data_IF_638929431957
#
_entry.id   IF_638929431957
#
_cell.length_a   1.000
_cell.length_b   1.000
_cell.length_c   1.000
_cell.angle_alpha   90.00
_cell.angle_beta   90.00
_cell.angle_gamma   90.00
#
_symmetry.space_group_name_H-M   'P 1'
#
loop_
_entity.id
_entity.type
_entity.pdbx_description
1 polymer ?
#
# COMPACT_ATOMS: atom_id res chain seq x y z
N UNK A 1 -44.02 -19.01 -31.84
CA UNK A 1 -43.47 -18.25 -31.32
C UNK A 1 -42.29 -18.16 -30.59
N UNK A 2 -41.06 -18.17 -31.00
CA UNK A 2 -39.89 -19.12 -30.51
C UNK A 2 -38.97 -17.43 -29.57
N UNK A 3 -39.47 -17.51 -27.90
CA UNK A 3 -38.78 -16.61 -27.14
C UNK A 3 -37.29 -17.10 -26.85
N UNK A 4 -36.14 -16.35 -27.64
CA UNK A 4 -35.31 -16.45 -27.52
C UNK A 4 -34.50 -15.37 -26.12
N UNK A 5 -33.68 -16.23 -25.17
CA UNK A 5 -34.08 -15.95 -24.08
C UNK A 5 -32.17 -15.62 -24.13
N UNK A 6 -31.98 -14.06 -23.88
CA UNK A 6 -30.71 -13.24 -23.94
C UNK A 6 -29.93 -13.89 -23.13
N UNK A 7 -28.92 -14.34 -22.69
CA UNK A 7 -28.01 -14.64 -21.79
C UNK A 7 -27.36 -13.58 -21.54
N UNK A 8 -27.11 -13.10 -20.11
CA UNK A 8 -26.48 -11.93 -19.79
C UNK A 8 -24.92 -12.18 -20.17
N UNK A 9 -24.55 -11.20 -20.85
CA UNK A 9 -23.53 -11.17 -21.05
C UNK A 9 -22.36 -11.16 -19.77
N UNK A 10 -21.16 -12.02 -19.80
CA UNK A 10 -20.42 -12.48 -18.86
C UNK A 10 -19.76 -11.08 -18.79
N UNK A 11 -19.75 -10.19 -17.73
CA UNK A 11 -19.31 -8.69 -17.67
C UNK A 11 -17.45 -9.73 -17.72
N UNK A 12 -16.52 -8.71 -18.96
CA UNK A 12 -15.35 -9.81 -19.01
C UNK A 12 -14.72 -9.78 -17.27
N UNK A 13 -13.71 -10.14 -17.14
CA UNK A 13 -13.33 -10.80 -16.02
C UNK A 13 -12.25 -9.68 -16.26
N UNK A 14 -11.79 -8.44 -15.65
CA UNK A 14 -10.31 -7.80 -15.59
C UNK A 14 -9.34 -8.34 -15.03
N UNK A 15 -8.57 -8.15 -16.19
CA UNK A 15 -7.15 -9.02 -15.83
C UNK A 15 -6.59 -8.46 -14.49
N UNK A 16 -6.37 -9.05 -13.35
CA UNK A 16 -5.69 -8.75 -11.88
C UNK A 16 -4.70 -8.18 -12.28
N UNK A 17 -4.13 -8.17 -13.57
CA UNK A 17 -2.58 -7.68 -13.76
C UNK A 17 -2.63 -5.96 -14.58
N UNK A 18 -4.09 -5.76 -14.91
CA UNK A 18 -4.25 -4.52 -15.81
C UNK A 18 -4.19 -3.38 -15.26
N UNK A 19 -3.04 -2.45 -14.56
CA UNK A 19 -2.93 -1.07 -13.88
C UNK A 19 -3.50 -0.18 -15.02
N UNK A 20 -3.95 -0.17 -16.73
CA UNK A 20 -3.85 1.07 -17.51
C UNK A 20 -4.91 1.96 -16.87
N UNK A 21 -5.77 1.73 -16.07
CA UNK A 21 -6.50 2.50 -14.76
C UNK A 21 -5.50 3.78 -14.31
N UNK A 22 -4.34 3.41 -13.85
CA UNK A 22 -3.80 4.60 -13.29
C UNK A 22 -2.68 5.63 -13.78
N UNK A 23 -2.62 4.95 -15.11
CA UNK A 23 -2.27 5.99 -16.30
C UNK A 23 -3.29 6.69 -16.72
N UNK A 24 -4.26 6.77 -16.83
CA UNK A 24 -5.38 7.87 -17.17
C UNK A 24 -5.56 8.79 -15.91
N UNK A 25 -5.36 8.32 -14.69
CA UNK A 25 -5.94 9.57 -13.43
C UNK A 25 -5.68 10.46 -13.82
N UNK A 26 -6.28 11.51 -13.00
CA UNK A 26 -5.48 12.62 -12.96
C UNK A 26 -4.73 13.18 -11.41
N UNK A 27 -3.39 13.42 -11.94
CA UNK A 27 -1.89 13.38 -11.27
C UNK A 27 -1.55 15.01 -10.79
N UNK A 28 -1.22 15.16 -9.62
CA UNK A 28 -0.75 16.56 -9.19
C UNK A 28 0.40 15.98 -8.10
N UNK A 29 1.43 17.19 -8.29
CA UNK A 29 2.27 17.21 -7.03
C UNK A 29 2.15 17.45 -5.94
N UNK A 30 2.77 16.40 -5.18
CA UNK A 30 2.44 16.34 -3.63
C UNK A 30 3.98 16.53 -3.04
N UNK A 31 4.57 17.08 -2.40
CA UNK A 31 5.93 17.73 -1.93
C UNK A 31 6.58 16.65 -2.80
N UNK A 32 7.45 15.94 -2.92
CA UNK A 32 8.44 15.50 -4.25
C UNK A 32 7.95 13.96 -4.54
N UNK A 33 6.82 13.82 -4.06
CA UNK A 33 5.81 12.51 -4.38
C UNK A 33 4.99 13.42 -5.69
N UNK A 34 4.18 12.56 -6.54
CA UNK A 34 2.90 12.59 -6.96
C UNK A 34 1.73 11.91 -6.63
N UNK A 35 0.86 12.91 -6.45
CA UNK A 35 -1.20 11.80 -5.87
C UNK A 35 -1.82 11.65 -7.53
N UNK A 36 -1.92 10.69 -7.25
CA UNK A 36 -3.23 10.40 -8.63
C UNK A 36 -4.52 10.30 -7.65
N UNK A 37 -5.59 10.71 -8.38
CA UNK A 37 -6.73 10.68 -7.66
C UNK A 37 -8.15 9.99 -8.42
N UNK A 38 -8.42 9.13 -8.12
CA UNK A 38 -9.49 8.51 -8.75
C UNK A 38 -10.95 8.99 -8.75
N UNK A 39 -11.35 9.90 -6.92
CA UNK A 39 -12.58 10.05 -6.72
C UNK A 39 -11.95 11.40 -5.86
N UNK A 40 -12.71 12.81 -6.27
CA UNK A 40 -12.82 13.84 -5.51
C UNK A 40 -13.43 13.70 -4.26
N UNK A 41 -12.67 14.48 -3.10
CA UNK A 41 -13.23 14.32 -1.46
C UNK A 41 -14.71 14.66 -1.93
N UNK A 42 -15.63 14.20 -0.83
CA UNK A 42 -17.40 14.48 -0.87
C UNK A 42 -17.56 14.61 0.45
N UNK A 43 -17.25 15.25 1.33
CA UNK A 43 -17.29 15.23 2.83
C UNK A 43 -17.54 14.15 3.36
N UNK A 44 -17.07 12.88 3.30
CA UNK A 44 -16.80 11.81 3.90
C UNK A 44 -15.40 11.36 4.25
N UNK A 45 -15.03 10.89 4.93
CA UNK A 45 -13.52 10.20 4.73
C UNK A 45 -12.60 9.54 3.54
N UNK A 46 -11.97 10.41 3.21
CA UNK A 46 -11.82 9.59 1.71
C UNK A 46 -10.44 8.67 1.81
N UNK A 47 -9.72 7.83 0.97
CA UNK A 47 -8.83 7.07 1.32
C UNK A 47 -7.32 7.64 0.67
N UNK A 48 -6.32 7.56 1.15
CA UNK A 48 -5.12 8.03 0.82
C UNK A 48 -3.89 6.70 0.62
N UNK A 49 -4.01 6.02 -0.60
CA UNK A 49 -2.90 4.97 -0.45
C UNK A 49 -1.45 4.85 -0.61
N UNK A 50 -0.79 4.14 0.23
CA UNK A 50 0.67 4.39 0.06
C UNK A 50 1.10 2.97 -0.28
N UNK A 51 2.01 3.09 -1.47
CA UNK A 51 2.80 1.86 -1.57
C UNK A 51 4.16 1.43 -1.02
N UNK A 52 3.94 0.06 -0.65
CA UNK A 52 5.24 -0.44 0.01
C UNK A 52 6.55 -0.23 -1.30
N UNK A 53 7.69 -0.86 -0.47
CA UNK A 53 9.24 -0.76 -1.63
C UNK A 53 8.86 -1.27 -2.92
N UNK A 54 9.84 -0.02 -4.02
CA UNK A 54 9.49 -0.65 -5.11
C UNK A 54 8.24 -0.30 -6.01
N UNK A 55 7.64 -0.18 -5.55
CA UNK A 55 5.94 0.62 -5.73
C UNK A 55 5.43 1.50 -6.33
N UNK A 56 5.10 1.98 -7.30
CA UNK A 56 4.37 3.35 -7.50
C UNK A 56 2.60 3.08 -7.17
N UNK A 57 2.35 4.01 -7.45
CA UNK A 57 0.48 4.29 -7.04
C UNK A 57 -0.19 3.64 -8.10
N UNK A 58 0.19 3.12 -9.04
CA UNK A 58 -0.06 2.21 -9.92
C UNK A 58 -0.60 0.75 -9.61
N UNK A 59 0.27 0.27 -8.90
CA UNK A 59 -0.53 -1.02 -7.58
C UNK A 59 -1.71 -1.11 -7.19
N UNK A 60 -1.99 0.46 -7.04
CA UNK A 60 -3.58 0.11 -6.51
C UNK A 60 -4.68 0.90 -7.68
N UNK A 61 -4.08 0.27 -8.56
CA UNK A 61 -5.53 0.59 -10.06
C UNK A 61 -6.96 0.24 -9.82
N UNK A 62 -6.60 -1.52 -9.38
CA UNK A 62 -8.08 -2.43 -8.82
C UNK A 62 -8.95 -1.22 -7.43
N UNK A 63 -7.60 -1.29 -7.08
CA UNK A 63 -8.87 -0.32 -5.20
C UNK A 63 -9.11 1.10 -5.99
N UNK A 64 -8.56 1.72 -6.63
CA UNK A 64 -8.89 3.12 -7.00
C UNK A 64 -10.44 3.16 -7.54
N UNK A 65 -10.62 1.90 -8.51
CA UNK A 65 -11.81 2.06 -9.23
C UNK A 65 -12.96 1.48 -8.32
N UNK A 66 -12.51 0.56 -7.83
CA UNK A 66 -13.08 -0.54 -6.74
C UNK A 66 -14.08 0.58 -5.77
N UNK A 67 -13.06 1.76 -4.50
CA UNK A 67 -13.53 2.49 -3.60
C UNK A 67 -14.35 3.71 -4.08
N UNK A 68 -13.76 4.12 -5.16
CA UNK A 68 -14.30 5.09 -6.26
C UNK A 68 -15.93 4.61 -6.95
N UNK A 69 -16.07 3.33 -7.45
CA UNK A 69 -17.43 2.93 -7.61
C UNK A 69 -18.46 2.57 -6.27
N UNK A 70 -17.49 2.25 -5.15
CA UNK A 70 -18.17 2.48 -3.60
C UNK A 70 -18.70 3.62 -3.16
N UNK A 71 -18.12 5.11 -4.33
CA UNK A 71 -18.54 6.27 -3.73
C UNK A 71 -17.82 6.49 -2.70
N UNK A 72 -16.64 6.18 -2.25
CA UNK A 72 -15.29 6.71 -1.66
C UNK A 72 -14.28 7.67 -2.02
N UNK A 73 -14.17 8.56 -1.91
CA UNK A 73 -13.07 9.79 -2.61
C UNK A 73 -11.41 8.72 -2.14
N UNK A 74 -10.71 8.41 -3.10
CA UNK A 74 -9.49 7.94 -3.33
C UNK A 74 -8.29 8.54 -4.05
N UNK A 75 -7.25 8.44 -3.57
CA UNK A 75 -6.17 8.93 -4.17
C UNK A 75 -4.92 7.82 -3.69
N UNK A 76 -3.77 7.81 -4.91
CA UNK A 76 -2.96 7.07 -4.33
C UNK A 76 -1.43 7.84 -4.62
N UNK A 77 -0.59 7.59 -3.94
CA UNK A 77 0.97 8.37 -4.12
C UNK A 77 1.93 7.50 -4.82
N UNK A 78 2.20 8.34 -5.82
CA UNK A 78 3.51 7.89 -6.16
C UNK A 78 4.44 8.27 -4.94
N UNK A 79 5.29 7.95 -4.53
CA UNK A 79 6.39 8.93 -3.51
C UNK A 79 7.70 8.98 -4.04
N UNK A 80 8.71 9.94 -3.72
CA UNK A 80 9.69 10.47 -4.45
C UNK A 80 10.52 8.96 -5.01
N UNK A 81 11.15 9.18 -6.07
CA UNK A 81 11.74 8.16 -7.05
C UNK A 81 11.13 7.02 -7.71
N UNK A 82 9.27 6.99 -7.61
CA UNK A 82 8.58 5.72 -7.88
C UNK A 82 7.72 6.16 -8.55
N UNK A 83 7.13 5.33 -9.28
CA UNK A 83 6.01 5.38 -10.70
C UNK A 83 6.98 6.03 -11.99
N UNK A 84 6.53 6.96 -12.28
CA UNK A 84 7.05 8.00 -13.50
C UNK A 84 8.16 9.29 -13.14
N UNK A 85 8.29 9.22 -11.70
CA UNK A 85 9.01 10.07 -11.02
C UNK A 85 10.59 10.00 -11.09
N UNK A 86 11.59 10.84 -11.39
CA UNK A 86 13.18 10.63 -11.83
C UNK A 86 13.48 10.11 -10.41
N UNK A 87 14.54 9.56 -9.80
CA UNK A 87 14.94 9.28 -8.94
C UNK A 87 15.87 11.00 -8.10
N UNK A 88 15.04 11.64 -7.22
CA UNK A 88 15.90 13.03 -7.00
C UNK A 88 17.25 12.70 -6.50
N UNK A 89 18.16 13.79 -6.86
CA UNK A 89 19.38 13.87 -6.55
C UNK A 89 19.38 13.82 -4.95
N UNK A 90 20.47 12.97 -4.29
CA UNK A 90 20.86 12.33 -3.11
C UNK A 90 19.76 10.75 -2.62
N UNK A 91 19.61 10.30 -3.76
CA UNK A 91 17.94 8.97 -3.69
C UNK A 91 18.70 8.25 -2.98
N UNK A 92 19.92 7.63 -2.77
CA UNK A 92 20.91 7.16 -2.06
C UNK A 92 20.33 7.20 -0.61
N UNK A 93 20.18 8.25 0.19
CA UNK A 93 20.11 9.23 1.26
C UNK A 93 18.83 9.22 2.02
N UNK A 94 17.65 9.11 0.49
CA UNK A 94 16.09 8.89 1.00
C UNK A 94 15.84 7.95 2.13
N UNK A 95 15.41 8.82 3.13
CA UNK A 95 14.97 7.70 4.10
C UNK A 95 13.20 7.75 3.83
N UNK A 96 12.78 6.70 4.84
CA UNK A 96 11.49 6.91 5.60
C UNK A 96 10.97 8.03 6.15
N UNK A 97 11.76 8.39 6.90
CA UNK A 97 11.31 10.08 6.81
C UNK A 97 10.33 10.87 5.84
N UNK A 98 11.75 11.27 4.68
CA UNK A 98 11.04 11.55 3.87
C UNK A 98 10.57 11.12 2.81
N UNK A 99 10.06 9.66 2.63
CA UNK A 99 8.66 9.01 2.19
C UNK A 99 7.38 9.67 3.40
N UNK A 100 7.68 9.76 4.62
CA UNK A 100 6.54 10.57 5.11
C UNK A 100 6.00 11.78 4.82
N UNK A 101 7.26 12.58 4.33
CA UNK A 101 7.12 13.83 4.25
C UNK A 101 6.04 14.33 2.67
N UNK A 102 5.94 12.99 1.91
CA UNK A 102 5.71 13.55 0.85
C UNK A 102 4.35 12.60 1.21
N UNK A 103 3.68 11.90 2.05
CA UNK A 103 2.23 11.25 2.51
C UNK A 103 1.82 12.60 3.41
N UNK A 104 2.84 13.01 4.11
CA UNK A 104 2.12 14.96 4.64
C UNK A 104 1.77 15.48 3.77
N UNK A 105 2.22 15.32 2.76
CA UNK A 105 2.08 16.75 1.80
C UNK A 105 0.69 16.62 0.61
N UNK A 106 0.80 15.04 0.64
CA UNK A 106 -0.38 14.50 -0.16
C UNK A 106 -1.87 14.61 1.18
N UNK A 107 -1.82 14.72 2.37
CA UNK A 107 -2.72 14.71 3.15
C UNK A 107 -2.69 16.31 3.26
N UNK A 108 -2.03 17.27 3.38
CA UNK A 108 -2.35 18.44 3.03
C UNK A 108 -3.11 18.91 1.94
N UNK A 109 -2.75 18.76 0.77
CA UNK A 109 -3.19 18.73 -0.56
C UNK A 109 -4.47 18.36 -1.07
N UNK A 110 -4.64 17.46 -0.12
CA UNK A 110 -6.69 16.79 0.06
C UNK A 110 -7.14 17.44 0.81
N UNK A 111 -7.05 18.26 1.96
CA UNK A 111 -7.79 18.94 2.75
C UNK A 111 -9.21 18.47 3.15
N UNK A 112 -9.28 16.83 3.53
CA UNK A 112 -10.47 16.37 4.08
C UNK A 112 -10.19 15.33 4.88
N UNK A 113 -10.79 14.95 5.60
CA UNK A 113 -11.03 13.86 6.43
C UNK A 113 -10.40 12.72 5.49
N UNK A 114 -9.00 11.89 6.01
CA UNK A 114 -8.35 10.57 5.31
C UNK A 114 -8.02 9.75 5.69
N UNK A 115 -8.59 8.36 5.89
CA UNK A 115 -7.89 7.59 5.94
C UNK A 115 -6.87 7.39 5.27
N UNK A 116 -5.44 6.42 6.04
CA UNK A 116 -4.29 6.72 4.99
C UNK A 116 -3.95 4.88 5.33
N UNK A 117 -4.07 4.36 4.30
CA UNK A 117 -3.68 3.08 3.95
C UNK A 117 -2.27 2.36 3.28
N UNK A 118 -1.95 2.45 4.47
CA UNK A 118 -0.45 1.69 4.04
C UNK A 118 0.15 -0.04 3.96
N UNK A 119 0.92 0.02 2.59
CA UNK A 119 1.49 -1.38 2.36
C UNK A 119 2.42 -1.34 2.99
N UNK A 120 2.90 -2.84 3.31
CA UNK A 120 4.38 -2.82 3.59
C UNK A 120 5.19 -2.00 4.19
N UNK A 121 6.35 -1.71 3.28
CA UNK A 121 7.18 -0.52 4.02
C UNK A 121 6.60 0.70 3.91
N UNK A 122 5.33 0.71 2.98
CA UNK A 122 4.47 1.93 2.91
C UNK A 122 3.90 2.37 4.25
N UNK A 123 3.85 1.12 5.27
CA UNK A 123 3.31 1.37 6.33
C UNK A 123 4.11 2.43 7.47
N UNK A 124 5.09 2.58 7.34
CA UNK A 124 6.15 3.36 8.24
C UNK A 124 6.00 4.75 8.08
N UNK A 125 6.16 5.29 6.67
CA UNK A 125 5.83 6.33 6.36
C UNK A 125 4.28 6.91 6.64
N UNK A 126 3.64 6.27 6.40
CA UNK A 126 1.68 6.00 6.59
C UNK A 126 1.65 6.20 8.26
N UNK A 127 2.11 5.70 9.18
CA UNK A 127 2.22 6.00 10.71
C UNK A 127 2.87 6.99 11.15
N UNK A 128 3.93 7.32 10.44
CA UNK A 128 4.69 8.48 10.73
C UNK A 128 4.28 9.83 10.08
N UNK A 129 3.01 9.44 9.11
CA UNK A 129 2.41 11.01 8.73
C UNK A 129 1.06 11.30 9.85
N UNK A 130 0.38 9.86 9.84
CA UNK A 130 -0.81 9.94 11.04
C UNK A 130 -0.39 10.53 12.50
N UNK A 131 1.30 10.08 12.69
CA UNK A 131 1.67 10.83 13.79
C UNK A 131 2.06 12.52 13.79
N UNK A 132 1.95 13.00 12.71
CA UNK A 132 1.87 14.59 12.41
C UNK A 132 0.98 14.94 12.05
N UNK A 133 -0.08 13.98 11.43
CA UNK A 133 -1.37 15.12 11.34
C UNK A 133 -2.78 14.50 11.89
N UNK A 134 -3.46 15.17 11.68
CA UNK A 134 -5.12 14.58 12.31
C UNK A 134 -5.69 13.85 11.05
N UNK A 135 -5.34 12.53 11.18
CA UNK A 135 -6.07 11.17 10.12
C UNK A 135 -7.43 10.63 10.65
N UNK A 136 -8.79 10.36 9.64
CA UNK A 136 -9.92 9.72 9.80
C UNK A 136 -9.43 8.83 10.55
N UNK A 137 -8.99 7.62 9.87
CA UNK A 137 -8.65 6.74 10.37
C UNK A 137 -6.93 5.96 9.92
N UNK A 138 -6.23 4.74 9.98
CA UNK A 138 -5.31 3.98 9.44
C UNK A 138 -5.44 2.53 8.94
N UNK A 139 -5.30 2.27 7.71
CA UNK A 139 -5.12 0.79 7.48
C UNK A 139 -3.75 0.76 7.02
N UNK A 140 -3.36 -0.82 7.95
CA UNK A 140 -1.83 -1.66 7.77
C UNK A 140 -2.04 -2.35 6.43
N UNK A 141 -1.68 -3.08 5.56
CA UNK A 141 -1.63 -3.78 4.63
C UNK A 141 -0.23 -5.05 4.78
N UNK A 142 -0.17 -5.85 5.26
CA UNK A 142 1.29 -6.43 5.63
C UNK A 142 2.17 -5.71 5.98
N UNK A 143 1.86 -5.29 6.95
CA UNK A 143 3.07 -4.12 7.39
C UNK A 143 4.52 -4.31 7.67
N UNK A 144 5.00 -3.63 7.22
CA UNK A 144 6.90 -3.67 8.12
C UNK A 144 6.24 -2.85 9.58
N UNK A 145 7.46 -3.31 10.37
CA UNK A 145 7.23 -3.12 11.88
C UNK A 145 7.85 -1.73 12.30
N UNK A 146 7.27 -0.82 13.03
CA UNK A 146 7.94 0.02 13.40
C UNK A 146 9.32 -0.67 14.34
N UNK A 147 9.92 0.19 14.75
CA UNK A 147 11.50 0.22 15.60
C UNK A 147 11.22 -0.39 17.16
N UNK A 148 10.27 0.19 17.84
CA UNK A 148 9.55 -0.16 18.69
C UNK A 148 8.45 -1.04 19.36
N UNK A 149 8.39 -1.59 18.40
CA UNK A 149 7.78 -3.10 18.31
C UNK A 149 8.69 -4.08 19.21
N UNK A 150 7.86 -4.22 19.92
CA UNK A 150 8.47 -5.44 21.22
C UNK A 150 8.72 -6.68 20.54
N UNK A 151 9.93 -7.58 20.47
CA UNK A 151 10.02 -8.76 19.31
C UNK A 151 9.92 -8.63 18.18
N UNK A 152 9.94 -7.23 17.41
CA UNK A 152 10.63 -7.13 16.02
C UNK A 152 11.64 -7.55 15.54
N UNK A 153 11.73 -8.39 14.27
CA UNK A 153 12.79 -8.82 13.81
C UNK A 153 13.53 -7.75 12.85
N UNK A 154 15.16 -7.58 12.97
CA UNK A 154 15.94 -7.11 11.69
C UNK A 154 15.82 -7.93 11.28
N UNK A 155 16.61 -7.63 9.59
CA UNK A 155 16.75 -7.97 8.72
C UNK A 155 18.42 -7.87 8.29
N UNK A 156 19.44 -8.49 7.49
CA UNK A 156 20.42 -8.03 7.16
C UNK A 156 20.43 -6.82 6.16
N UNK A 157 21.29 -6.14 6.65
CA UNK A 157 21.36 -4.62 5.65
C UNK A 157 21.67 -5.11 4.46
N UNK A 158 21.29 -3.93 3.41
CA UNK A 158 21.48 -4.02 1.72
C UNK A 158 22.52 -2.65 2.13
N UNK A 159 23.41 -2.92 0.83
CA UNK A 159 24.70 -2.50 0.44
C UNK A 159 24.52 -0.88 0.20
N UNK A 160 24.96 0.85 0.55
CA UNK A 160 24.14 1.78 0.50
C UNK A 160 24.83 2.34 -0.63
N UNK A 161 25.90 2.08 -1.36
CA UNK A 161 26.12 2.45 -2.40
C UNK A 161 25.64 2.64 -3.88
N UNK A 162 24.54 1.92 -3.37
CA UNK A 162 23.82 2.10 -5.26
C UNK A 162 22.23 1.52 -4.86
N UNK A 163 21.49 1.92 -5.68
CA UNK A 163 19.70 2.17 -5.43
C UNK A 163 19.73 0.74 -5.77
N UNK A 164 18.86 -0.05 -4.47
CA UNK A 164 18.64 -1.64 -4.75
C UNK A 164 18.00 -2.20 -6.14
N UNK A 165 18.10 -3.09 -6.82
CA UNK A 165 17.32 -3.09 -7.93
C UNK A 165 15.98 -3.68 -7.77
N UNK A 166 15.04 -3.46 -8.64
CA UNK A 166 13.65 -4.17 -8.33
C UNK A 166 13.72 -5.89 -7.91
N UNK A 167 12.50 -6.56 -7.18
CA UNK A 167 12.83 -8.02 -7.12
C UNK A 167 12.38 -8.47 -8.63
N UNK A 168 13.45 -9.57 -8.83
CA UNK A 168 13.21 -10.47 -9.93
C UNK A 168 11.46 -11.49 -10.50
N UNK A 169 11.12 -11.99 -11.77
CA UNK A 169 9.92 -12.39 -11.60
C UNK A 169 9.45 -13.59 -11.00
N UNK A 170 10.95 -14.31 -10.40
CA UNK A 170 10.66 -15.36 -9.48
C UNK A 170 10.13 -14.94 -7.90
N UNK A 171 10.86 -13.99 -7.38
CA UNK A 171 10.71 -13.09 -5.91
C UNK A 171 8.87 -13.18 -6.04
N UNK A 172 8.83 -11.77 -7.56
CA UNK A 172 7.41 -11.65 -7.59
C UNK A 172 6.59 -12.30 -7.80
N UNK A 173 6.53 -14.06 -8.25
CA UNK A 173 5.36 -14.86 -8.47
C UNK A 173 5.49 -15.34 -6.89
N UNK A 174 6.65 -15.86 -6.38
CA UNK A 174 7.05 -16.25 -5.11
C UNK A 174 5.91 -15.63 -4.11
N UNK A 175 6.28 -14.17 -3.56
CA UNK A 175 5.91 -13.91 -2.94
C UNK A 175 5.05 -12.36 -2.88
N UNK A 176 5.15 -11.90 -3.89
CA UNK A 176 4.41 -10.58 -4.24
C UNK A 176 3.00 -11.27 -4.32
N UNK A 177 2.70 -12.26 -5.24
CA UNK A 177 1.26 -12.72 -5.78
C UNK A 177 0.70 -14.41 -5.43
N UNK A 178 2.10 -15.38 -4.89
CA UNK A 178 1.96 -16.54 -3.94
C UNK A 178 1.59 -17.29 -5.58
N UNK A 179 2.17 -16.97 -6.53
CA UNK A 179 1.15 -17.80 -7.89
C UNK A 179 2.31 -18.76 -8.69
N UNK A 180 1.79 -19.17 -9.60
CA UNK A 180 2.37 -20.10 -10.62
C UNK A 180 3.51 -20.23 -10.86
N UNK A 181 4.67 -20.82 -10.93
CA UNK A 181 6.11 -20.38 -11.32
C UNK A 181 5.96 -19.82 -13.11
N UNK A 182 4.86 -20.12 -13.78
CA UNK A 182 4.70 -19.71 -15.06
C UNK A 182 4.11 -18.46 -15.60
N UNK A 183 3.32 -18.16 -14.43
CA UNK A 183 2.55 -16.64 -14.51
C UNK A 183 3.50 -15.86 -15.40
N UNK A 184 2.67 -14.85 -16.28
CA UNK A 184 3.13 -13.77 -16.58
C UNK A 184 2.95 -12.92 -15.22
N UNK A 185 4.13 -12.18 -15.47
CA UNK A 185 4.04 -11.08 -14.45
C UNK A 185 4.49 -9.82 -14.90
N UNK A 186 4.84 -9.77 -16.16
CA UNK A 186 5.77 -8.62 -17.18
C UNK A 186 5.09 -7.25 -16.28
N UNK A 187 3.37 -7.37 -16.66
CA UNK A 187 2.92 -5.96 -16.44
C UNK A 187 3.35 -5.53 -15.14
N UNK A 188 3.66 -6.49 -14.16
CA UNK A 188 4.42 -5.66 -12.26
C UNK A 188 5.57 -5.41 -12.71
N UNK A 189 6.46 -6.22 -13.72
CA UNK A 189 8.03 -6.59 -13.22
C UNK A 189 8.05 -4.66 -13.90
N UNK A 190 7.92 -4.45 -15.56
CA UNK A 190 7.96 -3.46 -15.91
C UNK A 190 7.84 -1.95 -15.66
N UNK A 191 7.24 -1.99 -13.98
CA UNK A 191 6.39 -0.59 -13.58
C UNK A 191 7.12 -0.06 -12.15
N UNK A 192 8.12 -1.69 -11.71
CA UNK A 192 8.53 -1.34 -10.46
C UNK A 192 9.88 -0.38 -10.64
N UNK A 193 10.42 0.06 -9.45
CA UNK A 193 11.04 1.08 -9.42
C UNK A 193 12.54 0.61 -8.96
N UNK A 194 14.01 0.85 -9.16
CA UNK A 194 14.76 0.91 -7.57
C UNK A 194 14.17 1.17 -6.46
N UNK A 195 15.26 0.74 -5.61
CA UNK A 195 14.53 1.23 -4.22
C UNK A 195 15.50 1.77 -3.66
N UNK A 196 15.39 3.32 -2.44
CA UNK A 196 16.79 3.56 -1.98
C UNK A 196 17.41 2.82 -0.34
N UNK A 197 18.67 2.36 -1.05
CA UNK A 197 19.23 1.37 0.08
C UNK A 197 18.99 2.18 1.42
N UNK A 198 18.66 3.54 2.04
CA UNK A 198 18.41 3.85 2.98
C UNK A 198 17.04 3.79 3.51
N UNK A 199 16.20 3.58 2.69
CA UNK A 199 14.53 3.39 2.50
C UNK A 199 14.40 1.99 3.02
N UNK A 200 15.53 1.10 2.87
CA UNK A 200 15.29 -0.32 2.97
C UNK A 200 15.95 -0.67 4.24
N UNK A 201 17.09 0.11 4.49
CA UNK A 201 18.00 -0.39 5.81
C UNK A 201 17.54 0.80 7.16
N UNK A 202 16.41 1.24 6.83
CA UNK A 202 15.89 1.70 7.96
C UNK A 202 14.58 1.21 8.66
N UNK A 203 14.47 0.40 7.29
CA UNK A 203 13.26 -0.88 8.17
C UNK A 203 13.92 -1.99 8.67
N UNK A 204 15.13 -2.59 7.85
CA UNK A 204 15.77 -3.83 8.10
C UNK A 204 16.67 -3.58 9.55
N UNK A 205 17.22 -2.58 9.98
CA UNK A 205 17.50 -2.07 10.80
C UNK A 205 17.07 -1.39 12.28
N UNK A 206 15.53 -1.95 11.67
CA UNK A 206 14.42 -1.08 13.01
C UNK A 206 15.07 0.34 13.38
N UNK A 207 15.21 1.29 12.83
CA UNK A 207 15.76 2.54 12.71
C UNK A 207 14.95 3.39 12.54
N UNK A 208 12.99 3.28 12.38
CA UNK A 208 12.12 3.79 12.09
C UNK A 208 11.31 3.75 13.72
N UNK A 209 11.20 4.08 14.86
CA UNK A 209 10.00 4.17 16.26
C UNK A 209 8.88 4.86 15.68
N UNK A 210 8.06 4.35 16.05
CA UNK A 210 6.35 5.37 15.92
C UNK A 210 5.55 5.52 17.16
N UNK A 211 5.63 6.32 17.57
CA UNK A 211 4.74 6.54 19.05
C UNK A 211 3.55 6.67 18.88
N UNK A 212 2.50 5.49 19.29
CA UNK A 212 1.30 5.30 19.54
C UNK A 212 0.66 6.67 19.68
N UNK A 213 0.99 7.31 21.14
CA UNK A 213 -0.29 8.26 21.43
C UNK A 213 -0.70 8.96 20.57
N UNK A 214 0.39 9.82 19.46
CA UNK A 214 -0.75 10.62 18.48
C UNK A 214 -1.33 10.04 17.84
N UNK A 215 -1.59 8.72 17.42
CA UNK A 215 -2.30 8.17 16.45
C UNK A 215 -3.43 7.83 17.21
N UNK A 216 -4.33 8.82 17.39
CA UNK A 216 -5.61 8.50 18.38
C UNK A 216 -6.91 8.15 17.38
N UNK A 217 -6.56 7.81 15.90
CA UNK A 217 -7.96 7.23 15.43
C UNK A 217 -7.56 5.65 15.12
N UNK A 218 -8.98 5.34 15.00
CA UNK A 218 -9.32 4.06 14.47
C UNK A 218 -8.61 3.36 13.59
N UNK A 219 -8.51 2.05 13.87
CA UNK A 219 -7.67 1.48 12.54
C UNK A 219 -7.65 0.08 12.43
N UNK A 220 -7.04 -0.03 11.26
CA UNK A 220 -7.19 -1.88 10.61
C UNK A 220 -5.79 -2.57 10.40
N UNK A 221 -5.19 -3.35 11.04
CA UNK A 221 -3.97 -4.23 10.44
C UNK A 221 -4.22 -5.34 9.51
N UNK A 222 -4.22 -5.60 8.45
CA UNK A 222 -4.30 -7.06 7.30
C UNK A 222 -3.23 -7.87 7.26
N UNK A 223 -3.62 -9.06 8.00
CA UNK A 223 -2.63 -9.99 7.40
C UNK A 223 -2.05 -10.90 6.61
N UNK A 224 -1.63 -10.89 5.89
CA UNK A 224 -1.31 -11.67 4.79
C UNK A 224 -1.22 -13.13 4.89
N UNK A 225 -2.23 -13.98 5.06
CA UNK A 225 -2.16 -15.39 5.42
C UNK A 225 -1.12 -16.41 4.62
N UNK A 226 -0.64 -15.73 3.08
CA UNK A 226 0.67 -16.62 2.36
C UNK A 226 1.88 -15.75 2.19
N UNK A 227 1.71 -14.83 2.78
CA UNK A 227 3.11 -13.99 2.91
C UNK A 227 4.34 -15.18 3.76
N UNK A 228 5.42 -14.68 3.10
CA UNK A 228 6.43 -15.45 3.86
C UNK A 228 7.43 -15.05 5.11
N UNK A 229 7.47 -15.68 6.24
CA UNK A 229 7.57 -15.83 7.77
C UNK A 229 8.86 -15.29 7.66
N UNK A 230 9.73 -15.15 6.57
CA UNK A 230 11.58 -14.67 6.90
C UNK A 230 11.29 -12.89 6.67
N UNK A 231 9.91 -12.52 6.37
CA UNK A 231 9.88 -11.16 6.06
C UNK A 231 8.62 -10.70 7.35
N UNK A 232 7.54 -11.87 7.22
CA UNK A 232 6.50 -11.42 8.15
C UNK A 232 6.64 -12.74 9.05
N UNK A 233 7.07 -12.99 9.88
CA UNK A 233 7.53 -13.91 11.49
C UNK A 233 5.79 -13.95 11.73
N UNK A 234 5.60 -14.77 11.75
CA UNK A 234 4.03 -15.41 12.81
C UNK A 234 3.58 -14.45 13.97
N UNK A 235 2.67 -14.05 13.67
CA UNK A 235 1.87 -12.90 15.31
C UNK A 235 2.33 -11.35 15.13
N UNK A 236 3.65 -11.19 14.11
CA UNK A 236 4.01 -9.79 13.88
C UNK A 236 3.40 -8.69 13.99
N UNK A 237 1.83 -9.07 12.51
CA UNK A 237 1.39 -8.35 11.88
C UNK A 237 -0.20 -7.96 13.48
N UNK A 238 -0.29 -9.07 13.82
CA UNK A 238 -1.26 -8.69 15.30
C UNK A 238 -0.45 -7.75 16.30
N UNK A 239 0.84 -8.14 16.78
CA UNK A 239 1.83 -7.66 17.70
C UNK A 239 1.93 -5.93 17.27
N UNK A 240 1.86 -5.63 15.98
CA UNK A 240 1.49 -4.12 15.26
C UNK A 240 0.03 -3.65 15.77
N UNK A 241 -1.09 -4.15 15.21
CA UNK A 241 -2.20 -4.12 15.44
C UNK A 241 -2.32 -3.57 17.14
N UNK A 242 -2.16 -4.69 18.20
CA UNK A 242 -1.98 -4.37 19.94
C UNK A 242 -1.44 -3.06 20.17
N UNK A 243 0.33 -2.82 19.27
CA UNK A 243 0.61 -1.77 19.63
C UNK A 243 0.11 -0.36 19.66
N UNK A 244 -1.00 -0.35 18.04
CA UNK A 244 -1.46 1.10 17.61
C UNK A 244 -3.01 1.13 18.62
N UNK A 245 -3.46 -0.37 19.01
CA UNK A 245 -4.79 -0.27 19.41
C UNK A 245 -5.85 -0.45 18.24
N UNK A 246 -5.36 -0.93 16.90
CA UNK A 246 -6.01 -1.36 15.31
C UNK A 246 -6.50 -3.00 15.86
N UNK A 247 -7.70 -2.83 15.04
CA UNK A 247 -8.24 -4.01 14.76
C UNK A 247 -7.21 -4.72 13.86
N UNK A 248 -7.77 -6.19 14.18
CA UNK A 248 -6.64 -7.02 13.07
C UNK A 248 -7.40 -7.96 12.62
N UNK A 249 -7.40 -8.71 11.27
CA UNK A 249 -7.73 -9.51 10.60
C UNK A 249 -6.69 -10.00 9.56
N UNK A 250 -6.47 -11.64 9.68
CA UNK A 250 -5.69 -12.97 8.56
C UNK A 250 -7.15 -12.69 7.77
N UNK A 251 -6.25 -12.47 6.23
CA UNK A 251 -6.26 -13.06 4.80
C UNK A 251 -5.90 -14.33 4.67
N UNK A 252 -6.69 -15.24 4.98
CA UNK A 252 -5.56 -16.43 4.73
C UNK A 252 -4.98 -17.07 3.16
N UNK A 253 -5.76 -16.41 2.44
CA UNK A 253 -6.03 -16.58 1.05
C UNK A 253 -5.04 -15.25 0.30
N UNK A 254 -4.06 -14.82 0.45
CA UNK A 254 -4.10 -13.50 0.60
C UNK A 254 -2.51 -13.24 0.53
N UNK A 255 -1.74 -12.86 -0.60
CA UNK A 255 -0.44 -12.72 -0.90
C UNK A 255 0.33 -11.69 -0.21
N UNK A 256 1.46 -11.35 0.11
CA UNK A 256 1.92 -9.82 0.06
C UNK A 256 1.37 -9.05 -0.66
N UNK A 257 1.41 -8.81 -1.68
CA UNK A 257 0.70 -8.02 -2.48
C UNK A 257 -0.92 -8.05 -2.93
N UNK A 258 -1.93 -7.99 -1.60
CA UNK A 258 -3.19 -7.96 -1.47
C UNK A 258 -3.60 -6.59 -2.51
N UNK A 259 -3.35 -5.83 -2.82
CA UNK A 259 -4.21 -4.78 -3.66
C UNK A 259 -3.69 -5.29 -5.35
N UNK A 260 -3.41 -6.13 -5.62
CA UNK A 260 -3.44 -6.30 -7.23
C UNK A 260 -3.31 -8.18 -7.10
N UNK A 261 -3.24 -9.05 -8.31
CA UNK A 261 -3.20 -10.64 -8.60
C UNK A 261 -5.11 -10.78 -8.39
N UNK A 262 -4.72 -12.42 -8.31
CA UNK A 262 -6.19 -13.26 -8.41
C UNK A 262 -7.00 -12.76 -7.34
N UNK A 263 -6.77 -12.35 -6.01
CA UNK A 263 -7.28 -12.35 -4.71
C UNK A 263 -7.55 -11.22 -4.84
N UNK A 264 -6.90 -10.05 -4.98
CA UNK A 264 -7.31 -8.49 -4.54
C UNK A 264 -8.14 -8.07 -4.05
N UNK A 265 -9.35 -8.63 -4.70
CA UNK A 265 -11.10 -8.28 -3.61
C UNK A 265 -11.32 -8.29 -2.40
N UNK A 266 -10.91 -9.66 -2.46
CA UNK A 266 -11.37 -9.89 -0.81
C UNK A 266 -10.79 -9.23 0.30
N UNK A 267 -9.56 -8.38 0.22
CA UNK A 267 -8.68 -7.42 0.91
C UNK A 267 -9.15 -5.77 0.81
N UNK A 268 -9.93 -5.58 -0.65
CA UNK A 268 -10.84 -4.34 -0.98
C UNK A 268 -11.80 -4.31 -0.16
N UNK A 269 -12.51 -5.65 -0.23
CA UNK A 269 -13.89 -5.82 0.67
C UNK A 269 -14.12 -5.45 2.10
N UNK A 270 -12.52 -6.20 2.69
CA UNK A 270 -12.39 -6.31 3.89
C UNK A 270 -12.47 -4.79 4.58
N UNK A 271 -11.43 -3.89 3.87
CA UNK A 271 -11.16 -2.61 3.73
C UNK A 271 -13.07 -1.51 4.19
N UNK A 272 -13.57 -1.58 2.93
CA UNK A 272 -14.61 -1.35 2.35
C UNK A 272 -15.75 -1.93 3.69
N UNK A 273 -15.71 -2.73 4.08
CA UNK A 273 -16.32 -3.53 5.54
C UNK A 273 -15.67 -3.01 6.74
N UNK A 274 -14.76 -2.53 7.20
CA UNK A 274 -14.22 -2.00 8.32
C UNK A 274 -14.71 -0.14 8.12
N UNK A 275 -14.04 0.57 6.94
CA UNK A 275 -14.70 1.70 6.40
C UNK A 275 -15.85 2.14 7.10
N UNK A 276 -17.35 1.52 6.65
CA UNK A 276 -18.53 1.34 6.71
C UNK A 276 -19.11 0.99 8.30
N UNK A 277 -18.19 0.09 8.88
CA UNK A 277 -18.48 0.51 10.89
C UNK A 277 -17.60 1.71 11.02
N UNK A 278 -17.13 2.32 10.45
CA UNK A 278 -16.07 3.34 11.45
C UNK A 278 -17.29 4.62 10.73
N UNK A 279 -17.58 4.80 9.85
CA UNK A 279 -18.08 5.89 9.03
C UNK A 279 -19.17 5.88 8.35
N UNK A 280 -20.04 5.16 8.27
CA UNK A 280 -21.16 4.26 7.34
C UNK A 280 -22.66 4.86 8.16
#
# INVERSE_FOLDING_TARGET
MTTATLSPARAQAVDPLDFSLADRLPARAAGQGRLLTAAAPNGRPGLLLVPGAYHGAWCYAHYLDYFARAGLACAAIDLRGHGPLPQPPGFLDTGIADLAADVVSALDLLDAPTVVVGHSMGALPALLAASQRTVAGVVLMAPSPPANLPGALGLPPVPADAARAAPAASEIRARFLATSPTRDVSAVTQRLNPESPRVLNDRYLLRVPVDPPPITAPGLCLEAGLDTHDRHPPGQDRAIARLFGFSHAVLAGQPHCMMYGDAWQASADTILGWYRQQFG
#
